data_IF_340173769718
#
_entry.id   IF_340173769718
#
_cell.length_a   1.000
_cell.length_b   1.000
_cell.length_c   1.000
_cell.angle_alpha   90.00
_cell.angle_beta   90.00
_cell.angle_gamma   90.00
#
_symmetry.space_group_name_H-M   'P 1'
#
loop_
_entity.id
_entity.type
_entity.pdbx_description
1 polymer ?
#
# COMPACT_ATOMS: atom_id res chain seq x y z
N UNK A 1 -28.96 8.17 -5.25
CA UNK A 1 -29.52 8.51 -3.54
C UNK A 1 -29.73 7.52 -2.68
N UNK A 2 -30.17 7.90 -1.50
CA UNK A 2 -30.07 6.96 -0.29
C UNK A 2 -30.84 7.43 0.69
N UNK A 3 -31.76 6.75 1.51
CA UNK A 3 -32.50 7.33 2.96
C UNK A 3 -31.54 6.58 3.92
N UNK A 4 -31.39 7.17 5.11
CA UNK A 4 -30.89 6.53 6.08
C UNK A 4 -31.46 7.62 7.48
N UNK A 5 -31.35 7.14 8.63
CA UNK A 5 -31.97 7.39 9.81
C UNK A 5 -30.52 6.68 11.07
N UNK A 6 -30.47 7.78 11.91
CA UNK A 6 -29.11 7.86 12.86
C UNK A 6 -28.16 6.90 11.94
N UNK A 7 -27.79 6.00 12.78
CA UNK A 7 -26.43 4.89 12.22
C UNK A 7 -27.07 3.75 11.57
N UNK A 8 -27.82 4.10 10.95
CA UNK A 8 -28.76 3.02 10.19
C UNK A 8 -27.46 2.51 9.14
N UNK A 9 -28.29 1.59 8.25
CA UNK A 9 -27.78 1.68 6.90
C UNK A 9 -28.33 2.22 5.53
N UNK A 10 -27.52 2.13 4.44
CA UNK A 10 -28.31 3.09 3.60
C UNK A 10 -28.94 2.32 2.96
N UNK A 11 -30.49 2.95 2.81
CA UNK A 11 -31.83 2.35 2.17
C UNK A 11 -31.50 3.08 0.61
N UNK A 12 -31.23 2.42 -0.70
CA UNK A 12 -30.57 2.45 -1.83
C UNK A 12 -31.99 3.06 -2.63
N UNK A 13 -32.32 4.24 -2.75
CA UNK A 13 -33.56 4.71 -3.37
C UNK A 13 -33.16 4.41 -4.99
N UNK A 14 -32.47 3.66 -5.75
CA UNK A 14 -31.55 3.98 -7.22
C UNK A 14 -30.54 4.95 -7.65
N UNK A 15 -30.59 4.92 -8.66
CA UNK A 15 -29.55 5.48 -9.59
C UNK A 15 -29.80 6.79 -9.74
N UNK A 16 -29.42 8.02 -9.18
CA UNK A 16 -29.33 9.18 -9.80
C UNK A 16 -29.31 9.53 -11.67
N UNK A 17 -29.74 10.52 -12.28
CA UNK A 17 -30.32 10.47 -13.16
C UNK A 17 -28.74 10.75 -14.53
N UNK A 18 -28.24 9.76 -15.30
CA UNK A 18 -26.43 9.75 -15.51
C UNK A 18 -25.64 8.86 -15.14
N UNK A 19 -26.33 8.36 -13.53
CA UNK A 19 -25.07 6.96 -12.90
C UNK A 19 -25.68 5.73 -12.93
N UNK A 20 -25.06 4.54 -12.83
CA UNK A 20 -25.05 3.99 -12.76
C UNK A 20 -25.50 3.28 -11.27
N UNK A 21 -26.57 2.52 -11.05
CA UNK A 21 -27.01 2.07 -9.38
C UNK A 21 -26.04 0.75 -8.71
N UNK A 22 -26.23 0.84 -7.72
CA UNK A 22 -24.91 -0.16 -6.92
C UNK A 22 -25.35 -1.41 -7.19
N UNK A 23 -26.63 -1.42 -6.66
CA UNK A 23 -27.07 -3.39 -7.48
C UNK A 23 -27.20 -3.33 -8.63
N UNK A 24 -26.92 -2.79 -9.72
CA UNK A 24 -26.64 -2.94 -10.89
C UNK A 24 -25.24 -2.69 -11.38
N UNK A 25 -24.98 -1.89 -11.25
CA UNK A 25 -22.88 -2.03 -11.21
C UNK A 25 -22.36 -2.94 -10.02
N UNK A 26 -22.27 -3.09 -9.36
CA UNK A 26 -21.81 -4.27 -7.89
C UNK A 26 -21.88 -5.46 -7.92
N UNK A 27 -23.70 -5.65 -8.08
CA UNK A 27 -24.00 -6.70 -7.54
C UNK A 27 -24.26 -6.98 -6.17
N UNK A 28 -25.04 -7.95 -5.88
CA UNK A 28 -25.34 -8.57 -4.56
C UNK A 28 -24.28 -8.78 -3.99
N UNK A 29 -24.29 -8.67 -2.79
CA UNK A 29 -23.20 -9.74 -1.94
C UNK A 29 -21.73 -8.42 -1.49
N UNK A 30 -21.24 -8.16 -2.91
CA UNK A 30 -20.27 -7.03 -2.92
C UNK A 30 -19.73 -5.82 -2.16
N UNK A 31 -18.68 -5.57 -1.63
CA UNK A 31 -18.08 -5.23 -1.10
C UNK A 31 -17.43 -4.06 -1.68
N UNK A 32 -17.86 -2.51 -1.07
CA UNK A 32 -17.04 -1.83 -1.83
C UNK A 32 -16.94 -0.29 -0.95
N UNK A 33 -15.65 0.55 -0.81
CA UNK A 33 -16.04 1.44 -0.57
C UNK A 33 -17.01 2.86 -1.33
N UNK A 34 -17.10 3.76 0.02
CA UNK A 34 -17.96 4.89 -0.54
C UNK A 34 -18.16 6.02 -0.01
N UNK A 35 -18.33 6.97 -0.46
CA UNK A 35 -18.56 8.14 0.20
C UNK A 35 -20.15 8.70 0.14
N UNK A 36 -20.62 9.25 1.58
CA UNK A 36 -21.97 9.63 1.36
C UNK A 36 -21.75 10.99 2.21
N UNK A 37 -22.60 11.72 1.60
CA UNK A 37 -22.91 13.04 1.76
C UNK A 37 -24.08 13.74 1.93
N UNK A 38 -24.63 14.57 2.58
CA UNK A 38 -25.39 15.65 2.67
C UNK A 38 -25.19 16.91 3.47
N UNK A 39 -24.82 18.18 2.82
CA UNK A 39 -25.11 19.52 3.60
C UNK A 39 -23.51 19.46 3.81
N UNK A 40 -23.18 19.79 5.04
CA UNK A 40 -21.91 19.46 5.45
C UNK A 40 -21.41 18.33 6.58
N UNK A 41 -22.24 17.64 6.22
CA UNK A 41 -21.88 16.11 6.79
C UNK A 41 -21.48 15.17 5.31
N UNK A 42 -20.53 14.49 6.50
CA UNK A 42 -19.85 13.36 5.48
C UNK A 42 -19.08 12.18 5.98
N UNK A 43 -19.56 10.97 5.34
CA UNK A 43 -18.46 10.15 5.58
C UNK A 43 -18.01 9.10 4.36
N UNK A 44 -16.41 8.66 4.85
CA UNK A 44 -16.25 7.76 3.93
C UNK A 44 -16.39 6.34 4.31
N UNK A 45 -16.56 5.18 3.83
CA UNK A 45 -16.82 3.87 4.74
C UNK A 45 -16.31 3.14 3.68
N UNK A 46 -16.84 1.37 4.40
CA UNK A 46 -16.92 0.20 3.57
C UNK A 46 -17.72 -0.51 3.69
N UNK A 47 -18.42 -0.95 2.77
CA UNK A 47 -19.46 -1.77 2.86
C UNK A 47 -20.00 -2.65 2.17
N UNK A 48 -21.75 -3.24 2.18
CA UNK A 48 -21.70 -4.85 1.47
C UNK A 48 -22.92 -4.24 0.61
N UNK A 49 -23.16 -4.40 -0.59
CA UNK A 49 -24.39 -4.30 -1.23
C UNK A 49 -25.42 -5.84 -0.96
N UNK A 50 -26.59 -4.86 -0.64
CA UNK A 50 -27.85 -6.17 -0.07
C UNK A 50 -28.65 -5.99 -1.42
N UNK A 51 -28.83 -6.75 -2.67
CA UNK A 51 -29.47 -6.42 -3.60
C UNK A 51 -31.06 -6.90 -3.38
N UNK A 52 -31.39 -7.86 -2.60
CA UNK A 52 -32.78 -8.28 -2.13
C UNK A 52 -33.36 -7.49 -1.46
N UNK A 53 -32.64 -6.70 -0.62
CA UNK A 53 -32.97 -5.59 -0.18
C UNK A 53 -32.84 -4.00 -0.07
N UNK A 54 -32.43 -4.12 -1.40
CA UNK A 54 -31.89 -2.94 -1.82
C UNK A 54 -31.32 -1.97 -0.97
N UNK A 55 -30.26 -2.56 0.07
CA UNK A 55 -29.20 -1.64 0.88
C UNK A 55 -27.83 -1.92 1.05
N UNK A 56 -27.70 -0.63 1.36
CA UNK A 56 -25.64 -0.47 1.81
C UNK A 56 -25.67 -0.56 2.79
N UNK A 57 -24.57 -1.24 3.66
CA UNK A 57 -24.40 -1.59 5.34
C UNK A 57 -23.03 -0.51 5.22
N UNK A 58 -23.32 -0.21 5.93
CA UNK A 58 -22.15 0.35 6.94
C UNK A 58 -21.05 -0.27 7.96
N UNK A 59 -20.38 -0.90 7.43
CA UNK A 59 -19.32 -2.07 8.14
C UNK A 59 -18.12 -1.29 8.84
N UNK A 60 -17.27 -0.31 7.93
CA UNK A 60 -16.27 0.32 8.65
C UNK A 60 -16.23 2.43 8.15
N UNK A 61 -15.94 2.88 8.91
CA UNK A 61 -15.56 3.72 8.53
C UNK A 61 -14.24 4.34 8.62
N UNK A 62 -13.86 4.69 7.39
CA UNK A 62 -12.79 5.29 7.84
C UNK A 62 -11.92 6.86 7.55
N UNK A 63 -13.00 7.55 7.29
CA UNK A 63 -13.20 9.22 7.81
C UNK A 63 -14.46 9.57 7.70
N UNK A 64 -14.60 10.50 8.82
CA UNK A 64 -16.11 11.94 8.15
C UNK A 64 -16.14 13.07 9.00
N UNK A 65 -16.68 13.57 8.92
CA UNK A 65 -17.51 14.84 9.11
C UNK A 65 -17.78 15.10 11.24
N UNK A 66 -17.36 13.22 11.69
CA UNK A 66 -17.64 13.31 13.17
C UNK A 66 -16.80 12.52 13.48
N UNK A 67 -15.44 13.34 13.51
CA UNK A 67 -14.28 12.91 14.08
C UNK A 67 -14.32 11.53 14.03
N UNK A 68 -14.28 11.08 12.70
CA UNK A 68 -13.87 9.62 12.04
C UNK A 68 -15.14 8.45 12.53
N UNK A 69 -15.70 8.79 13.66
CA UNK A 69 -17.11 7.99 14.21
C UNK A 69 -18.07 8.22 12.44
N UNK A 70 -19.01 7.05 12.40
CA UNK A 70 -20.61 7.07 11.87
C UNK A 70 -20.99 8.57 11.99
N UNK A 71 -21.38 9.02 11.02
CA UNK A 71 -22.45 10.48 10.88
C UNK A 71 -23.56 9.71 11.43
N UNK A 72 -24.38 10.71 12.28
CA UNK A 72 -25.91 10.33 13.35
C UNK A 72 -26.65 10.97 12.26
N UNK A 73 -26.88 10.48 11.08
CA UNK A 73 -28.23 11.38 9.99
C UNK A 73 -29.21 11.14 10.59
N UNK A 74 -29.91 12.54 10.71
CA UNK A 74 -31.53 13.62 10.90
C UNK A 74 -32.28 12.17 10.37
N UNK A 75 -33.21 12.08 11.30
CA UNK A 75 -34.38 10.88 10.50
C UNK A 75 -34.69 11.05 8.96
N UNK A 76 -34.66 10.20 8.64
CA UNK A 76 -35.27 10.09 6.92
C UNK A 76 -34.72 11.37 5.86
N UNK A 77 -33.33 11.46 6.19
CA UNK A 77 -32.61 11.89 5.54
C UNK A 77 -31.88 11.32 4.12
N UNK A 78 -32.16 12.38 3.02
CA UNK A 78 -31.61 11.90 1.47
C UNK A 78 -30.29 12.32 1.91
N UNK A 79 -29.30 11.16 1.65
CA UNK A 79 -27.81 11.20 1.54
C UNK A 79 -27.30 10.66 -0.09
N UNK A 80 -26.14 11.57 -0.46
CA UNK A 80 -25.90 11.61 -1.87
C UNK A 80 -24.91 10.45 -1.41
N UNK A 81 -24.93 8.89 -2.30
CA UNK A 81 -24.03 7.87 -1.72
C UNK A 81 -23.79 7.61 -3.05
N UNK A 82 -22.13 7.59 -3.07
CA UNK A 82 -21.20 6.37 -4.45
C UNK A 82 -19.90 5.89 -4.06
N UNK A 83 -20.12 5.02 -5.14
CA UNK A 83 -18.39 4.44 -4.76
C UNK A 83 -17.27 5.37 -5.05
N UNK A 84 -16.41 5.07 -4.73
CA UNK A 84 -14.75 5.92 -4.64
C UNK A 84 -13.48 4.95 -3.96
N UNK A 85 -12.47 5.37 -4.82
CA UNK A 85 -11.60 4.65 -3.84
C UNK A 85 -10.74 5.79 -2.97
N UNK A 86 -11.03 5.47 -1.99
CA UNK A 86 -10.84 6.04 -0.71
C UNK A 86 -9.51 6.20 -0.53
N UNK A 87 -8.91 7.27 -0.04
CA UNK A 87 -7.68 7.89 0.17
C UNK A 87 -6.75 6.60 0.44
N UNK A 88 -7.18 6.18 1.66
CA UNK A 88 -6.52 5.12 2.35
C UNK A 88 -6.40 3.91 1.46
N UNK A 89 -7.28 3.27 0.74
CA UNK A 89 -7.06 2.59 -0.84
C UNK A 89 -6.10 2.83 -1.12
N UNK A 90 -5.88 3.93 -1.78
CA UNK A 90 -5.38 4.94 -2.97
C UNK A 90 -3.69 4.65 -2.21
N UNK A 91 -3.09 4.78 -1.22
CA UNK A 91 -2.30 4.56 -0.43
C UNK A 91 -1.68 3.28 -0.38
N UNK A 92 -2.63 2.06 -0.75
CA UNK A 92 -2.59 0.48 -0.51
C UNK A 92 -2.48 0.11 -2.29
N UNK A 93 -3.08 0.50 -2.89
CA UNK A 93 -2.63 0.58 -4.19
C UNK A 93 -1.68 0.85 -5.02
N UNK A 94 -1.10 2.19 -4.25
CA UNK A 94 -0.09 2.42 -4.67
C UNK A 94 1.50 1.46 -4.22
N UNK A 95 1.86 0.53 -5.24
CA UNK A 95 2.93 -0.44 -4.96
C UNK A 95 3.68 0.48 -4.03
N UNK A 96 3.82 0.31 -2.43
CA UNK A 96 4.45 0.80 -1.58
C UNK A 96 6.10 1.12 -1.78
N UNK A 97 6.63 -0.34 -2.76
CA UNK A 97 8.26 0.24 -3.22
C UNK A 97 8.64 -0.74 -4.28
N UNK A 98 9.46 -0.76 -4.22
CA UNK A 98 10.39 -1.25 -5.33
C UNK A 98 11.19 -1.84 -4.80
N UNK A 99 11.73 -3.75 -5.19
CA UNK A 99 12.53 -4.64 -4.76
C UNK A 99 13.36 -4.82 -5.65
N UNK A 100 14.44 -5.41 -5.19
CA UNK A 100 16.17 -5.34 -6.12
C UNK A 100 16.39 -6.80 -5.37
N UNK A 101 16.84 -7.62 -6.00
CA UNK A 101 17.34 -9.32 -5.30
C UNK A 101 17.80 -9.82 -6.11
N UNK A 102 19.12 -10.45 -5.79
CA UNK A 102 20.16 -11.24 -5.85
C UNK A 102 19.64 -12.31 -5.23
N UNK A 103 19.18 -13.33 -6.73
CA UNK A 103 18.57 -14.94 -6.24
C UNK A 103 20.05 -15.94 -6.05
N UNK A 104 19.60 -17.25 -4.94
CA UNK A 104 20.58 -18.12 -5.08
C UNK A 104 22.07 -17.50 -3.75
N UNK A 105 22.72 -18.51 -3.77
CA UNK A 105 23.76 -18.07 -2.70
C UNK A 105 24.27 -17.03 -3.03
N UNK A 106 24.18 -16.30 -1.95
CA UNK A 106 24.88 -14.93 -2.07
C UNK A 106 26.84 -15.39 -1.28
N UNK A 107 27.43 -14.27 -2.63
CA UNK A 107 28.93 -13.54 -2.52
C UNK A 107 29.31 -12.58 -2.91
N UNK A 108 30.40 -12.00 -2.31
CA UNK A 108 30.89 -11.11 -2.52
C UNK A 108 30.84 -10.73 -4.16
N UNK A 109 29.56 -9.26 -4.35
CA UNK A 109 29.90 -8.93 -5.94
C UNK A 109 29.18 -7.85 -6.15
N UNK A 110 29.63 -7.09 -6.79
CA UNK A 110 29.46 -5.85 -7.17
C UNK A 110 28.41 -6.23 -8.31
N UNK A 111 27.00 -5.31 -7.90
CA UNK A 111 25.67 -5.97 -8.73
C UNK A 111 25.74 -5.11 -9.97
N UNK A 112 25.42 -6.07 -10.97
CA UNK A 112 25.69 -5.16 -12.40
C UNK A 112 23.80 -5.24 -12.97
N UNK A 113 23.23 -6.61 -12.52
CA UNK A 113 21.64 -5.83 -12.50
C UNK A 113 20.93 -4.79 -12.40
N UNK A 114 20.88 -3.46 -13.55
CA UNK A 114 20.40 -2.51 -12.91
C UNK A 114 18.51 -2.12 -13.10
N UNK A 115 18.17 -1.65 -12.19
CA UNK A 115 16.80 -1.08 -12.40
C UNK A 115 16.71 -0.22 -12.59
N UNK A 116 15.66 0.26 -13.40
CA UNK A 116 15.15 1.47 -13.86
C UNK A 116 14.28 2.29 -13.91
N UNK A 117 14.17 3.59 -12.87
CA UNK A 117 12.73 3.96 -12.93
C UNK A 117 12.10 4.20 -14.22
N UNK A 118 10.80 3.84 -14.40
CA UNK A 118 9.64 3.97 -15.00
C UNK A 118 9.32 5.72 -15.70
N UNK A 119 9.28 6.52 -14.28
CA UNK A 119 9.35 8.02 -14.12
C UNK A 119 10.16 8.29 -13.37
N UNK A 120 10.27 9.45 -12.61
CA UNK A 120 10.51 10.14 -11.10
C UNK A 120 10.12 9.97 -9.99
N UNK A 121 10.51 9.32 -9.04
CA UNK A 121 10.53 8.43 -7.85
C UNK A 121 11.15 8.65 -6.57
N UNK A 122 10.51 9.04 -5.62
CA UNK A 122 11.67 8.98 -4.06
C UNK A 122 11.29 7.93 -3.04
N UNK A 123 11.86 7.62 -2.69
CA UNK A 123 12.15 6.82 -1.86
C UNK A 123 12.67 7.52 0.23
N UNK A 124 12.08 6.72 0.81
CA UNK A 124 12.25 7.36 2.36
C UNK A 124 12.74 6.42 3.11
N UNK A 125 12.97 4.97 2.86
CA UNK A 125 13.35 3.60 3.79
C UNK A 125 13.57 2.31 2.47
N UNK A 126 14.49 1.61 3.28
CA UNK A 126 14.39 -0.08 2.66
C UNK A 126 14.64 -0.45 3.93
N UNK A 127 13.83 -1.64 3.12
CA UNK A 127 14.11 -2.75 4.47
C UNK A 127 15.05 -4.59 3.78
N UNK A 128 15.50 -5.81 4.15
CA UNK A 128 15.74 -6.71 3.81
C UNK A 128 15.28 -7.92 4.16
N UNK A 129 15.80 -9.05 2.90
CA UNK A 129 15.13 -10.13 3.71
C UNK A 129 16.30 -11.34 2.76
N UNK A 130 16.89 -12.01 3.90
CA UNK A 130 16.79 -13.73 2.71
C UNK A 130 16.69 -14.93 3.23
N UNK A 131 16.57 -15.75 2.42
CA UNK A 131 16.01 -17.26 2.31
C UNK A 131 16.47 -17.55 3.23
N UNK A 132 17.79 -17.68 2.96
CA UNK A 132 19.13 -18.07 4.25
C UNK A 132 19.36 -17.51 5.21
N UNK A 133 19.14 -17.34 5.99
CA UNK A 133 19.99 -16.18 7.27
C UNK A 133 21.74 -16.98 7.06
N UNK A 134 22.86 -15.49 6.94
CA UNK A 134 24.10 -15.92 7.19
C UNK A 134 24.27 -15.84 8.38
N UNK A 135 25.53 -16.95 8.27
CA UNK A 135 26.01 -17.81 9.57
C UNK A 135 27.92 -17.18 10.23
N UNK A 136 27.74 -17.11 11.07
CA UNK A 136 29.64 -17.05 11.45
C UNK A 136 29.93 -15.30 10.93
N UNK A 137 28.85 -14.51 10.50
CA UNK A 137 29.71 -13.19 10.17
C UNK A 137 27.71 -12.53 9.55
N UNK A 138 27.73 -11.61 9.24
CA UNK A 138 26.51 -10.80 9.35
C UNK A 138 27.12 -10.63 7.09
N UNK A 139 25.54 -10.30 7.18
CA UNK A 139 25.71 -10.17 5.30
C UNK A 139 25.47 -8.45 5.09
N UNK A 140 26.40 -8.30 4.45
CA UNK A 140 26.55 -6.47 4.31
C UNK A 140 26.14 -6.44 2.72
N UNK A 141 25.52 -5.54 2.57
CA UNK A 141 24.95 -4.65 0.66
C UNK A 141 25.15 -3.36 1.15
N UNK A 142 25.14 -3.01 0.05
CA UNK A 142 25.14 -1.55 -0.39
C UNK A 142 24.25 -1.37 -1.84
N UNK A 143 23.34 -0.43 -1.84
CA UNK A 143 22.63 0.23 -2.46
C UNK A 143 23.44 1.20 -3.09
N UNK A 144 23.65 1.44 -4.59
CA UNK A 144 24.02 2.24 -5.32
C UNK A 144 23.11 3.02 -6.42
N UNK A 145 23.32 4.73 -6.59
CA UNK A 145 22.49 5.35 -7.45
C UNK A 145 23.97 5.24 -8.62
N UNK A 146 23.68 4.97 -9.90
CA UNK A 146 24.38 5.34 -10.85
C UNK A 146 25.92 5.26 -10.73
N UNK A 147 26.31 3.93 -9.73
CA UNK A 147 27.38 3.56 -9.47
C UNK A 147 27.94 4.12 -8.36
N UNK A 148 26.74 4.95 -7.55
CA UNK A 148 27.75 5.34 -6.75
C UNK A 148 26.88 4.87 -5.48
N UNK A 149 27.56 4.54 -4.28
CA UNK A 149 27.09 4.33 -2.97
C UNK A 149 26.43 5.26 -2.19
N UNK A 150 25.02 4.83 -1.96
CA UNK A 150 23.86 5.62 -1.63
C UNK A 150 23.30 5.85 -0.10
N UNK A 151 23.49 3.80 0.08
CA UNK A 151 23.03 3.65 1.48
C UNK A 151 23.73 2.04 1.63
N UNK A 152 23.91 1.85 2.78
CA UNK A 152 24.78 0.31 3.32
C UNK A 152 23.07 -0.25 4.23
N UNK A 153 23.44 -1.58 4.02
CA UNK A 153 22.45 -2.46 5.01
C UNK A 153 23.19 -3.66 5.38
N UNK A 154 22.59 -4.25 6.20
CA UNK A 154 23.58 -5.46 7.52
C UNK A 154 22.07 -5.89 7.83
N UNK A 155 22.24 -7.45 7.64
CA UNK A 155 21.63 -8.39 7.98
C UNK A 155 22.63 -9.45 8.77
N UNK A 156 22.13 -9.40 10.61
CA UNK A 156 23.01 -9.86 11.34
C UNK A 156 23.36 -11.66 11.40
N UNK A 157 24.27 -12.06 11.79
CA UNK A 157 24.24 -13.47 11.92
C UNK A 157 23.17 -14.22 12.46
N UNK A 158 22.61 -14.99 11.92
CA UNK A 158 21.53 -15.56 12.41
C UNK A 158 20.41 -15.10 12.11
N UNK A 159 19.98 -13.58 11.25
CA UNK A 159 18.73 -13.43 11.10
C UNK A 159 18.80 -13.68 9.54
N UNK A 160 16.83 -13.35 9.04
CA UNK A 160 16.08 -13.49 7.89
C UNK A 160 16.09 -11.74 7.86
N UNK A 161 16.39 -11.09 8.46
CA UNK A 161 15.72 -9.59 7.88
C UNK A 161 16.37 -8.76 8.65
N UNK A 162 16.67 -7.58 8.08
CA UNK A 162 17.03 -5.94 8.02
C UNK A 162 15.70 -5.34 8.79
N UNK A 163 15.66 -4.39 9.62
CA UNK A 163 14.67 -3.71 9.71
C UNK A 163 14.56 -2.61 9.01
N UNK A 164 13.56 -2.06 8.69
CA UNK A 164 13.02 -0.75 8.00
C UNK A 164 13.84 0.67 8.07
N UNK A 165 14.90 1.03 7.28
CA UNK A 165 16.03 1.36 8.36
C UNK A 165 15.95 2.76 7.25
N UNK A 166 15.95 4.50 7.30
CA UNK A 166 15.59 5.38 6.60
C UNK A 166 16.63 5.93 5.49
N UNK A 167 15.94 5.71 4.35
CA UNK A 167 17.04 6.25 2.78
C UNK A 167 16.45 7.57 2.28
N UNK A 168 17.33 8.94 1.85
CA UNK A 168 16.66 9.32 1.21
C UNK A 168 17.03 9.34 -0.32
N UNK A 169 16.16 8.85 -1.41
CA UNK A 169 16.90 9.08 -2.55
C UNK A 169 15.32 9.32 -3.32
N UNK A 170 16.21 10.11 -4.38
CA UNK A 170 15.22 10.85 -5.82
C UNK A 170 16.10 10.20 -7.02
N UNK A 171 15.25 9.74 -7.47
CA UNK A 171 15.72 9.46 -8.98
C UNK A 171 14.48 9.80 -10.17
N UNK A 172 15.46 10.20 -11.59
CA UNK A 172 14.64 10.34 -12.54
C UNK A 172 14.61 9.04 -13.31
N UNK A 173 13.93 9.22 -14.28
CA UNK A 173 13.58 8.01 -15.64
C UNK A 173 15.40 7.70 -16.48
N UNK A 174 16.07 8.99 -16.06
CA UNK A 174 17.53 8.41 -16.67
C UNK A 174 18.51 7.75 -15.64
N UNK A 175 18.17 7.70 -14.19
CA UNK A 175 18.96 7.29 -13.17
C UNK A 175 18.78 5.35 -13.18
N UNK A 176 19.75 5.19 -12.12
CA UNK A 176 19.51 3.39 -12.14
C UNK A 176 19.98 2.95 -10.85
N UNK A 177 19.54 2.04 -10.43
CA UNK A 177 19.91 1.35 -8.90
C UNK A 177 20.48 0.17 -9.53
N UNK A 178 22.03 -0.03 -8.74
CA UNK A 178 22.31 -1.89 -8.43
C UNK A 178 22.32 -2.06 -6.88
N UNK A 179 22.23 -3.11 -6.40
CA UNK A 179 22.51 -3.71 -5.19
C UNK A 179 23.87 -4.70 -5.44
N UNK A 180 25.24 -4.03 -4.45
CA UNK A 180 26.05 -4.98 -4.04
C UNK A 180 26.34 -5.36 -2.92
N UNK A 181 26.59 -7.09 -2.61
CA UNK A 181 26.67 -7.76 -2.19
C UNK A 181 28.55 -6.94 -1.61
N UNK A 182 28.48 -6.81 -0.36
CA UNK A 182 30.22 -6.49 0.29
C UNK A 182 30.64 -7.33 1.34
N UNK A 183 29.45 -8.14 1.46
CA UNK A 183 30.62 -9.52 2.75
C UNK A 183 29.25 -10.21 2.57
N UNK A 184 29.64 -11.52 2.82
CA UNK A 184 28.42 -12.47 3.03
C UNK A 184 28.97 -13.41 4.34
N UNK A 185 28.03 -14.17 4.77
CA UNK A 185 28.35 -15.03 6.26
C UNK A 185 29.51 -16.19 5.85
N UNK A 186 30.33 -16.24 6.83
CA UNK A 186 31.90 -16.96 7.17
C UNK A 186 31.30 -18.44 7.01
N UNK A 187 30.50 -18.49 7.69
CA UNK A 187 29.80 -20.45 7.82
C UNK A 187 29.42 -20.48 6.63
N UNK A 188 27.80 -19.79 6.63
CA UNK A 188 26.65 -19.75 5.90
C UNK A 188 26.85 -18.11 5.04
N UNK A 189 27.17 -18.44 3.46
CA UNK A 189 27.05 -17.23 2.71
C UNK A 189 25.34 -16.43 3.65
N UNK A 190 24.20 -17.53 3.34
CA UNK A 190 23.18 -16.47 2.90
C UNK A 190 22.16 -16.98 1.40
N UNK A 191 21.63 -16.88 1.50
CA UNK A 191 20.86 -16.94 0.22
C UNK A 191 19.78 -15.54 -0.24
N UNK A 192 19.43 -15.61 -1.55
CA UNK A 192 17.92 -15.08 -1.55
C UNK A 192 17.88 -13.98 -1.21
N UNK A 193 18.72 -12.79 -1.06
CA UNK A 193 18.95 -11.34 -0.55
C UNK A 193 18.15 -10.36 -1.90
N UNK A 194 16.79 -9.82 -0.78
CA UNK A 194 15.67 -9.34 -0.86
C UNK A 194 16.05 -7.48 -0.57
N UNK A 195 16.07 -6.45 -1.55
CA UNK A 195 16.15 -5.50 -0.67
C UNK A 195 14.95 -4.40 -1.16
N UNK A 196 14.18 -4.03 -0.34
CA UNK A 196 12.94 -3.43 -0.93
C UNK A 196 12.92 -2.08 -0.03
N UNK A 197 12.52 -0.96 -1.39
CA UNK A 197 12.72 0.27 -1.10
C UNK A 197 11.58 1.19 -1.30
N UNK A 198 10.66 1.35 0.14
CA UNK A 198 9.61 2.42 0.16
C UNK A 198 9.42 3.75 -0.23
N UNK A 199 8.46 3.67 -1.15
CA UNK A 199 8.00 5.08 -1.64
C UNK A 199 7.77 6.52 -0.78
N UNK A 200 8.52 7.66 -0.73
CA UNK A 200 8.00 8.65 0.08
C UNK A 200 6.75 8.89 -1.00
N UNK A 201 5.68 8.87 -0.07
CA UNK A 201 4.19 9.31 -0.15
C UNK A 201 4.00 10.45 1.01
#
# INVERSE_FOLDING_TARGET
QAMVSGLGTYALAGAVSGHQGFVAGLGDGSRCAYCAEAGPSWEVGEGTVNAANGTLSRERILSSSNAGAAVDWPAESVVAVFCVAPAAVYRMIANTGVSVTTPGVLQVLTGTSRWYPPQAVSFNSMEAWVGTAPVGSALQFMLAKNGISIATGSITDGSHRMAATPVTLDLTSSDWLTLDVTQVGSAIPGSDLTVRLHLAL
#
